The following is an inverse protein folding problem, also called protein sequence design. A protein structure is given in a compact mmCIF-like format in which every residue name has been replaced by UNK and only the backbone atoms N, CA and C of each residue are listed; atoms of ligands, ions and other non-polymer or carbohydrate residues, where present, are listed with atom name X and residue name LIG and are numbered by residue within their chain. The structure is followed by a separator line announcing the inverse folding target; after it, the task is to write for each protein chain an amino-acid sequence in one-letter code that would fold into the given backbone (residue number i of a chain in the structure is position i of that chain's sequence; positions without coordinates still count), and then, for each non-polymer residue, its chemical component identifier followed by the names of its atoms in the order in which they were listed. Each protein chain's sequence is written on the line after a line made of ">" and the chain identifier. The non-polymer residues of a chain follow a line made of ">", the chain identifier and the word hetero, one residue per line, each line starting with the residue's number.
data_IF_411410556985
#
_entry.id   IF_411410556985
#
_cell.length_a   1.000
_cell.length_b   1.000
_cell.length_c   1.000
_cell.angle_alpha   90.00
_cell.angle_beta   90.00
_cell.angle_gamma   90.00
#
_symmetry.space_group_name_H-M   'P 1'
#
loop_
_entity.id
_entity.type
_entity.pdbx_description
1 polymer ?
#
# COMPACT_ATOMS: atom_id res chain seq x y z
N UNK A 1 26.81 20.65 23.96
CA UNK A 1 27.41 19.57 23.89
C UNK A 1 27.78 19.72 22.07
N UNK A 2 28.92 19.27 21.74
CA UNK A 2 29.49 20.13 20.59
C UNK A 2 30.02 18.82 19.83
N UNK A 3 29.98 18.06 18.48
CA UNK A 3 30.20 17.13 18.40
C UNK A 3 31.50 17.72 16.78
N UNK A 4 32.23 16.88 16.38
CA UNK A 4 33.35 17.33 15.73
C UNK A 4 33.65 16.08 15.01
N UNK A 5 33.43 15.75 13.99
CA UNK A 5 34.02 14.53 12.64
C UNK A 5 35.49 14.66 12.38
N UNK A 6 36.76 14.14 12.53
CA UNK A 6 38.09 14.06 11.91
C UNK A 6 37.99 12.65 11.59
N UNK A 7 38.94 12.22 10.63
CA UNK A 7 38.83 10.96 9.86
C UNK A 7 38.23 9.93 10.39
N UNK A 8 39.25 9.63 11.32
CA UNK A 8 39.43 8.18 12.36
C UNK A 8 39.14 8.26 13.66
N UNK A 9 38.62 9.42 14.11
CA UNK A 9 38.00 9.24 16.14
C UNK A 9 36.80 10.48 16.02
N UNK A 10 35.86 10.02 17.22
CA UNK A 10 34.81 10.56 17.67
C UNK A 10 35.26 11.41 18.74
N UNK A 11 35.23 13.02 18.85
CA UNK A 11 35.40 13.46 20.05
C UNK A 11 34.10 14.07 20.84
N UNK A 12 33.77 13.62 21.98
CA UNK A 12 32.55 13.99 22.80
C UNK A 12 32.78 15.15 23.81
N UNK A 13 33.01 16.65 23.36
CA UNK A 13 33.27 17.26 24.63
C UNK A 13 32.27 17.61 25.32
N UNK A 14 32.32 17.62 26.88
CA UNK A 14 31.19 18.35 27.72
C UNK A 14 31.84 18.91 28.79
N UNK A 15 31.22 19.68 29.12
CA UNK A 15 31.16 21.09 29.93
C UNK A 15 30.29 20.30 31.19
N UNK A 16 31.02 20.20 32.28
CA UNK A 16 29.71 20.02 33.83
C UNK A 16 30.29 20.90 34.74
N UNK A 17 29.29 21.46 35.12
CA UNK A 17 29.05 22.05 36.66
C UNK A 17 29.66 20.97 38.10
N UNK A 18 31.03 21.27 38.08
CA UNK A 18 31.25 20.19 39.57
C UNK A 18 30.85 21.20 40.88
N UNK A 19 30.10 20.48 41.40
CA UNK A 19 29.99 21.01 42.85
C UNK A 19 31.22 21.27 43.91
N UNK A 20 32.22 19.91 43.39
CA UNK A 20 33.69 20.31 44.02
C UNK A 20 34.70 20.96 43.81
N UNK A 21 34.42 22.09 42.55
CA UNK A 21 35.40 23.02 41.96
C UNK A 21 35.21 24.33 42.35
N UNK A 22 34.56 24.97 43.10
CA UNK A 22 34.46 26.46 43.22
C UNK A 22 33.79 27.09 41.98
N UNK A 23 32.67 26.59 41.09
CA UNK A 23 32.17 26.94 40.02
C UNK A 23 33.06 27.18 38.97
N UNK A 24 34.06 26.76 38.74
CA UNK A 24 35.16 26.21 37.53
C UNK A 24 34.40 24.83 36.74
N UNK A 25 34.11 25.35 34.96
CA UNK A 25 33.35 24.27 34.91
C UNK A 25 35.13 23.37 33.99
N UNK A 26 34.46 21.98 34.24
CA UNK A 26 35.02 21.15 34.40
C UNK A 26 35.00 20.41 33.28
N UNK A 27 36.07 20.33 31.36
CA UNK A 27 36.10 19.94 30.53
C UNK A 27 36.35 18.72 30.20
N UNK A 28 35.56 17.73 30.04
CA UNK A 28 36.07 16.66 29.46
C UNK A 28 35.98 16.01 28.27
N UNK A 29 37.10 15.47 27.62
CA UNK A 29 37.04 15.22 26.33
C UNK A 29 37.54 13.90 26.29
N UNK A 30 36.20 13.17 25.57
CA UNK A 30 36.49 11.82 25.64
C UNK A 30 36.37 11.22 23.93
N UNK A 31 37.38 10.56 23.60
CA UNK A 31 37.72 10.06 22.57
C UNK A 31 37.15 8.58 22.43
N UNK A 32 36.30 7.79 21.27
CA UNK A 32 36.26 7.20 21.34
C UNK A 32 36.49 6.47 19.66
N UNK A 33 37.07 5.51 19.18
CA UNK A 33 37.63 4.33 18.15
C UNK A 33 35.57 4.48 17.77
N UNK A 34 35.88 4.18 15.80
CA UNK A 34 34.87 3.90 15.40
C UNK A 34 34.36 2.49 15.93
N UNK A 35 35.14 1.59 16.31
CA UNK A 35 34.53 0.08 16.84
C UNK A 35 33.93 0.82 18.35
N UNK A 36 34.48 1.24 19.38
CA UNK A 36 33.73 1.65 20.01
C UNK A 36 32.60 2.76 20.57
N UNK A 37 32.41 3.60 19.01
CA UNK A 37 31.32 3.74 18.82
C UNK A 37 30.15 3.05 18.46
N UNK A 38 30.59 2.30 17.79
CA UNK A 38 30.00 1.20 17.04
C UNK A 38 29.54 0.46 18.54
N UNK A 39 30.28 -0.18 19.12
CA UNK A 39 29.82 -0.81 20.49
C UNK A 39 29.16 -0.02 20.99
N UNK A 40 29.02 1.07 21.93
CA UNK A 40 28.16 2.30 22.49
C UNK A 40 26.88 2.50 22.04
N UNK A 41 26.80 2.35 20.60
CA UNK A 41 25.33 2.58 19.94
C UNK A 41 24.79 1.07 20.14
N UNK A 42 25.48 -0.07 19.98
CA UNK A 42 25.10 -1.49 20.39
C UNK A 42 24.67 -1.46 21.73
N UNK A 43 25.41 -0.76 22.84
CA UNK A 43 24.94 -0.66 24.19
C UNK A 43 23.55 -0.28 24.36
N UNK A 44 23.82 1.67 23.71
CA UNK A 44 22.55 2.03 23.82
C UNK A 44 21.28 1.56 23.46
N UNK A 45 21.26 1.20 21.95
CA UNK A 45 20.10 -0.03 21.17
C UNK A 45 19.51 -0.99 22.51
N UNK A 46 20.77 -1.64 23.02
CA UNK A 46 20.49 -2.67 23.97
C UNK A 46 19.64 -2.37 25.46
N UNK A 47 20.16 -1.35 26.27
CA UNK A 47 19.40 -0.40 27.03
C UNK A 47 18.37 -0.08 26.79
N UNK A 48 18.40 0.32 25.40
CA UNK A 48 16.38 1.03 24.67
C UNK A 48 15.60 -0.15 24.57
N UNK A 49 17.06 -1.44 24.75
CA UNK A 49 15.70 -2.63 24.47
C UNK A 49 15.55 -3.20 25.61
N UNK A 50 16.13 -3.31 26.81
CA UNK A 50 15.90 -3.35 28.14
C UNK A 50 15.13 -2.59 28.61
N UNK A 51 15.08 -0.92 28.32
CA UNK A 51 14.21 -0.11 28.60
C UNK A 51 12.66 -0.39 27.99
N UNK A 52 12.38 -0.95 27.07
CA UNK A 52 10.84 -1.71 25.96
C UNK A 52 10.51 -2.69 27.07
N UNK A 53 10.73 -2.50 28.49
CA UNK A 53 9.76 -3.78 29.13
C UNK A 53 8.81 -2.39 30.28
N UNK A 54 9.30 -1.41 30.09
CA UNK A 54 8.79 -0.84 31.16
C UNK A 54 7.05 -0.24 30.77
N UNK A 55 6.42 -1.00 31.84
CA UNK A 55 4.89 -0.30 31.57
C UNK A 55 5.06 1.13 32.00
N UNK A 56 3.91 1.92 31.67
CA UNK A 56 3.76 3.31 32.51
C UNK A 56 4.01 3.21 34.08
N UNK A 57 4.32 4.13 34.98
CA UNK A 57 4.51 3.69 37.02
C UNK A 57 3.18 3.46 37.41
N UNK A 58 2.32 3.14 36.29
CA UNK A 58 0.84 2.76 36.66
C UNK A 58 0.48 1.33 35.87
N UNK A 59 1.45 0.73 35.55
CA UNK A 59 0.97 -0.69 35.25
C UNK A 59 -0.11 -0.84 33.85
N UNK A 60 0.31 0.32 33.30
CA UNK A 60 -0.79 0.54 31.99
C UNK A 60 0.34 0.35 30.84
N UNK A 61 -0.69 -0.64 29.68
CA UNK A 61 0.00 -0.89 28.14
C UNK A 61 0.23 0.42 27.94
N UNK A 62 1.73 0.50 27.25
CA UNK A 62 1.71 1.65 26.15
C UNK A 62 1.73 1.21 24.61
N UNK A 63 1.27 2.37 23.99
CA UNK A 63 0.80 2.61 22.50
C UNK A 63 2.18 2.24 22.17
N UNK A 64 2.97 2.76 21.99
CA UNK A 64 4.12 2.58 20.66
C UNK A 64 4.83 0.98 21.33
N UNK A 65 4.74 0.75 22.47
CA UNK A 65 5.33 -1.05 23.00
C UNK A 65 4.22 -1.80 22.53
N UNK A 66 2.94 -1.40 22.63
CA UNK A 66 2.25 -2.80 21.97
C UNK A 66 2.15 -2.67 20.34
N UNK A 67 2.38 -1.43 19.93
CA UNK A 67 2.47 -1.65 18.40
C UNK A 67 3.06 -2.03 17.86
N UNK A 68 4.66 -1.95 18.44
CA UNK A 68 5.30 -2.84 17.78
C UNK A 68 5.73 -4.24 18.26
N UNK A 69 4.71 -5.08 19.64
CA UNK A 69 4.69 -6.12 19.51
C UNK A 69 3.85 -6.65 18.57
N UNK A 70 3.06 -5.97 18.43
CA UNK A 70 1.87 -6.24 17.38
C UNK A 70 2.36 -6.44 15.58
N UNK A 71 3.76 -6.02 15.66
CA UNK A 71 4.49 -5.30 14.49
C UNK A 71 5.30 -6.84 13.97
N UNK A 72 5.58 -7.18 15.41
CA UNK A 72 6.89 -8.44 15.57
C UNK A 72 6.18 -9.85 15.07
N UNK A 73 4.87 -9.72 15.87
CA UNK A 73 4.00 -10.91 15.74
C UNK A 73 3.63 -11.18 14.61
N UNK A 74 3.42 -9.33 13.60
CA UNK A 74 2.76 -10.06 12.28
C UNK A 74 4.15 -10.54 11.57
N UNK A 75 5.56 -9.73 11.68
CA UNK A 75 6.72 -10.05 11.11
C UNK A 75 6.82 -11.65 10.84
N UNK A 76 6.67 -12.11 12.01
CA UNK A 76 6.54 -14.12 11.95
C UNK A 76 5.81 -14.26 11.01
N UNK A 77 4.82 -13.82 10.13
CA UNK A 77 3.46 -14.83 9.29
C UNK A 77 3.75 -14.23 8.58
N UNK A 78 5.22 -13.43 7.74
CA UNK A 78 5.19 -12.42 6.35
C UNK A 78 5.49 -13.99 5.77
N UNK A 79 4.83 -14.19 4.92
CA UNK A 79 5.12 -15.52 3.51
C UNK A 79 4.08 -16.92 3.91
N UNK A 80 3.42 -16.34 5.20
CA UNK A 80 2.35 -17.68 5.59
C UNK A 80 0.83 -16.88 4.81
N UNK A 81 0.70 -15.85 5.86
CA UNK A 81 -1.02 -15.82 5.56
C UNK A 81 -0.65 -13.99 5.70
N UNK A 82 0.48 -13.18 5.77
CA UNK A 82 0.75 -11.55 5.50
C UNK A 82 1.41 -11.44 4.54
N UNK A 83 1.02 -10.44 4.06
CA UNK A 83 2.09 -9.46 3.56
C UNK A 83 3.38 -8.50 3.80
N UNK A 84 4.36 -8.43 3.34
CA UNK A 84 5.83 -8.04 3.88
C UNK A 84 5.30 -6.06 3.40
N UNK A 85 3.85 -5.50 1.95
CA UNK A 85 3.87 -4.34 1.90
C UNK A 85 2.67 -4.03 3.12
N UNK A 86 2.09 -4.86 3.91
CA UNK A 86 1.56 -4.14 5.30
C UNK A 86 2.53 -3.90 6.10
N UNK A 87 3.23 -5.17 6.27
CA UNK A 87 4.37 -5.07 7.24
C UNK A 87 5.42 -3.87 7.52
N UNK A 88 5.61 -3.53 6.00
CA UNK A 88 6.11 -2.05 5.70
C UNK A 88 5.07 -0.89 6.12
N UNK A 89 3.58 -0.99 5.69
CA UNK A 89 3.42 0.21 6.33
C UNK A 89 2.79 0.18 7.70
N UNK A 90 3.06 -0.89 8.56
CA UNK A 90 2.71 -0.82 10.48
C UNK A 90 4.35 -0.25 10.59
N UNK A 91 4.96 -0.95 10.05
CA UNK A 91 6.88 -0.19 10.29
C UNK A 91 6.64 1.47 10.12
N UNK A 92 6.05 1.90 9.12
CA UNK A 92 6.43 3.36 9.14
C UNK A 92 5.11 4.47 9.76
N UNK A 93 4.18 3.68 10.18
CA UNK A 93 2.93 3.87 10.74
C UNK A 93 3.46 3.93 12.51
N UNK A 94 4.31 3.38 12.93
CA UNK A 94 4.87 3.34 13.82
C UNK A 94 5.90 4.65 14.21
N UNK A 95 6.77 4.75 13.22
CA UNK A 95 7.76 6.01 13.24
C UNK A 95 7.23 7.30 13.10
N UNK A 96 6.08 7.18 12.54
CA UNK A 96 5.09 8.56 12.55
C UNK A 96 4.30 8.61 13.80
N UNK A 97 4.16 7.68 14.60
CA UNK A 97 3.32 7.43 15.99
C UNK A 97 4.46 8.48 16.99
N UNK A 98 5.34 7.39 16.89
CA UNK A 98 6.84 8.02 17.81
C UNK A 98 6.76 9.37 17.30
N UNK A 99 6.95 9.63 16.35
CA UNK A 99 7.13 11.42 15.96
C UNK A 99 6.27 12.34 16.36
N UNK A 100 4.76 11.88 16.37
CA UNK A 100 3.89 12.74 16.37
C UNK A 100 3.41 12.68 18.69
N UNK A 101 4.24 11.43 19.41
CA UNK A 101 3.86 11.30 20.49
C UNK A 101 5.57 12.52 21.00
N UNK A 102 6.47 12.21 20.16
CA UNK A 102 7.52 13.05 21.44
C UNK A 102 7.69 14.50 20.69
N UNK A 103 7.01 14.82 19.64
CA UNK A 103 7.22 16.27 19.42
C UNK A 103 5.81 16.56 19.71
N UNK A 104 5.07 16.37 19.65
CA UNK A 104 3.58 17.00 19.84
C UNK A 104 2.90 16.86 21.52
N UNK A 105 3.22 15.49 22.01
CA UNK A 105 2.73 14.91 23.16
C UNK A 105 4.15 15.29 24.45
N UNK A 106 5.64 15.48 24.16
CA UNK A 106 7.00 16.11 24.52
C UNK A 106 6.85 14.40 25.77
N UNK A 107 6.45 13.14 25.24
CA UNK A 107 6.28 12.67 25.85
C UNK A 107 7.21 11.22 25.36
N UNK A 108 7.90 10.02 25.81
CA UNK A 108 8.76 9.18 25.31
C UNK A 108 7.50 8.07 24.55
N UNK A 109 6.27 8.02 25.26
CA UNK A 109 4.89 7.01 25.18
C UNK A 109 4.05 7.31 25.73
N UNK A 110 2.79 6.88 25.13
CA UNK A 110 1.61 7.51 25.85
C UNK A 110 0.72 6.40 26.47
N UNK A 111 -0.24 5.78 27.57
CA UNK A 111 -1.02 4.92 28.03
C UNK A 111 -1.99 4.57 26.41
N UNK A 112 -2.18 3.37 26.44
CA UNK A 112 -3.13 2.78 25.34
C UNK A 112 -4.65 3.58 25.76
N UNK A 113 -5.25 3.75 26.81
CA UNK A 113 -6.57 4.42 27.64
C UNK A 113 -6.76 6.06 26.68
N UNK A 114 -5.27 6.09 26.48
CA UNK A 114 -5.11 7.85 26.56
C UNK A 114 -5.71 7.78 24.77
N UNK A 115 -5.64 6.98 23.72
CA UNK A 115 -6.14 6.84 22.69
C UNK A 115 -7.16 7.34 21.94
N UNK A 116 -7.92 8.43 22.26
CA UNK A 116 -9.12 8.60 21.74
C UNK A 116 -9.26 9.53 20.50
N UNK A 117 -10.31 9.71 20.23
CA UNK A 117 -11.17 10.56 19.11
C UNK A 117 -10.10 11.83 19.06
N UNK A 118 -9.62 12.51 19.62
CA UNK A 118 -9.17 13.96 20.01
C UNK A 118 -7.27 13.26 19.45
N UNK A 119 -6.70 12.01 19.92
CA UNK A 119 -5.65 11.78 19.74
C UNK A 119 -5.18 11.38 18.09
N UNK A 120 -6.65 10.43 17.42
CA UNK A 120 -6.57 10.37 16.04
C UNK A 120 -6.51 12.10 15.38
N UNK A 121 -7.24 12.77 15.99
CA UNK A 121 -7.41 14.09 15.52
C UNK A 121 -6.26 14.82 15.55
N UNK A 122 -4.94 14.46 16.42
CA UNK A 122 -4.25 15.30 16.56
C UNK A 122 -3.03 14.41 15.84
N UNK A 123 -3.55 13.46 15.71
CA UNK A 123 -2.27 12.55 14.71
C UNK A 123 -2.32 12.69 13.27
N UNK A 124 -3.78 13.01 12.64
CA UNK A 124 -4.17 13.47 11.51
C UNK A 124 -3.39 14.72 11.14
N UNK A 125 -3.81 15.76 12.12
CA UNK A 125 -3.26 17.21 11.59
C UNK A 125 -1.59 16.95 11.61
N UNK A 126 -0.60 16.54 12.45
CA UNK A 126 0.50 15.93 12.75
C UNK A 126 0.97 15.40 10.81
N UNK A 127 0.35 14.42 10.53
CA UNK A 127 0.24 13.76 9.40
C UNK A 127 0.17 14.73 8.30
N UNK A 128 -0.50 15.90 8.40
CA UNK A 128 -0.96 16.43 6.51
C UNK A 128 -0.08 17.68 7.10
N UNK A 129 -0.09 18.40 8.44
CA UNK A 129 0.53 19.89 8.38
C UNK A 129 2.04 19.79 8.73
N UNK A 130 2.29 19.17 9.44
CA UNK A 130 3.93 18.64 9.75
C UNK A 130 4.60 17.66 8.77
N UNK A 131 4.11 16.57 8.60
CA UNK A 131 4.72 15.86 7.72
C UNK A 131 4.11 15.95 6.14
N UNK A 132 3.40 17.49 5.88
CA UNK A 132 2.99 17.61 4.66
C UNK A 132 2.65 16.60 3.73
N UNK A 133 1.61 15.42 4.38
CA UNK A 133 1.00 14.25 3.41
C UNK A 133 -0.42 14.18 2.79
N UNK A 134 -0.33 14.36 1.95
CA UNK A 134 -1.97 14.36 0.95
C UNK A 134 -2.90 13.91 2.48
N UNK A 135 -3.77 13.98 1.92
CA UNK A 135 -5.28 13.51 2.87
C UNK A 135 -5.15 12.00 2.91
N UNK A 136 -5.06 11.04 1.37
CA UNK A 136 -5.17 9.55 1.11
C UNK A 136 -4.00 9.02 1.91
N UNK A 137 -2.91 9.42 1.89
CA UNK A 137 -1.71 9.11 2.53
C UNK A 137 -2.06 8.99 4.32
N UNK A 138 -1.96 10.03 4.74
CA UNK A 138 -2.87 10.29 6.27
C UNK A 138 -4.00 9.43 6.75
N UNK A 139 -4.67 9.14 5.90
CA UNK A 139 -5.87 7.94 6.23
C UNK A 139 -5.34 6.44 6.01
N UNK A 140 -4.10 6.65 5.01
CA UNK A 140 -3.24 5.39 5.27
C UNK A 140 -3.06 4.74 6.49
N UNK A 141 -2.16 5.70 7.22
CA UNK A 141 -1.61 5.44 8.45
C UNK A 141 -2.34 5.52 9.55
N UNK A 142 -3.46 6.44 9.67
CA UNK A 142 -4.72 6.70 10.40
C UNK A 142 -5.53 4.95 10.69
N UNK A 143 -5.84 4.30 9.18
CA UNK A 143 -5.99 2.94 9.68
C UNK A 143 -5.17 2.36 9.98
N UNK A 144 -3.92 2.30 10.16
CA UNK A 144 -3.06 1.23 10.66
C UNK A 144 -3.57 1.44 12.34
N UNK A 145 -3.23 2.77 12.68
CA UNK A 145 -3.76 2.99 13.98
C UNK A 145 -4.83 2.33 14.23
N UNK A 146 -5.73 2.61 13.99
CA UNK A 146 -7.10 1.87 13.80
C UNK A 146 -6.86 0.12 13.98
N UNK A 147 -6.28 -0.45 12.86
CA UNK A 147 -5.90 -1.69 13.46
C UNK A 147 -5.01 -2.03 14.43
N UNK A 148 -4.29 -1.24 14.84
CA UNK A 148 -3.70 -1.70 16.27
C UNK A 148 -4.60 -1.37 17.35
N UNK A 149 -5.48 -0.69 17.52
CA UNK A 149 -6.56 -0.21 18.53
C UNK A 149 -7.55 -1.41 18.44
N UNK A 150 -7.98 -1.88 16.94
CA UNK A 150 -8.74 -3.42 17.22
C UNK A 150 -8.11 -4.41 17.55
N UNK A 151 -6.98 -4.41 17.47
CA UNK A 151 -5.99 -5.67 18.09
C UNK A 151 -5.99 -5.57 19.75
N UNK A 152 -5.64 -3.90 20.08
CA UNK A 152 -5.92 -4.10 21.63
C UNK A 152 -7.39 -4.28 22.04
N UNK A 153 -8.43 -3.97 21.30
CA UNK A 153 -9.74 -4.18 21.54
C UNK A 153 -10.11 -5.98 22.04
N UNK A 154 -9.48 -6.54 20.97
CA UNK A 154 -9.29 -8.11 21.08
C UNK A 154 -8.66 -8.59 22.39
N UNK A 155 -7.60 -7.98 22.47
CA UNK A 155 -6.81 -8.56 23.72
C UNK A 155 -7.57 -7.85 25.58
N UNK A 156 -8.81 -7.25 24.95
CA UNK A 156 -9.19 -6.59 26.67
C UNK A 156 -8.69 -5.51 27.01
N UNK A 157 -7.58 -5.26 26.13
CA UNK A 157 -6.79 -3.78 26.58
C UNK A 157 -7.68 -2.44 26.56
N UNK A 158 -8.52 -2.74 25.74
CA UNK A 158 -9.56 -1.10 25.39
C UNK A 158 -10.65 -1.89 25.13
N UNK A 159 -11.54 -1.08 25.94
CA UNK A 159 -12.83 -1.39 26.11
C UNK A 159 -14.55 -1.21 25.09
N UNK A 160 -13.29 0.09 24.49
CA UNK A 160 -14.51 0.98 23.28
C UNK A 160 -13.89 1.58 22.02
N UNK A 161 -14.90 1.72 21.32
CA UNK A 161 -14.36 2.20 19.81
C UNK A 161 -13.51 3.80 20.11
N UNK A 162 -12.20 3.52 20.40
CA UNK A 162 -11.31 4.88 20.56
C UNK A 162 -11.55 5.86 19.55
N UNK A 163 -11.48 5.75 18.23
CA UNK A 163 -11.66 6.51 16.85
C UNK A 163 -13.55 7.17 16.65
N UNK A 164 -14.26 6.72 17.65
CA UNK A 164 -15.62 7.07 17.29
C UNK A 164 -15.67 8.81 17.45
N UNK A 165 -16.37 9.22 16.52
CA UNK A 165 -15.85 11.08 16.55
C UNK A 165 -14.80 11.49 16.09
N UNK A 166 -13.65 10.39 15.63
CA UNK A 166 -12.92 11.50 15.07
C UNK A 166 -12.62 11.74 13.39
N UNK A 167 -12.75 12.76 13.31
CA UNK A 167 -12.84 13.55 11.93
C UNK A 167 -11.54 13.42 10.96
N UNK A 168 -12.00 11.97 10.37
CA UNK A 168 -10.46 11.90 9.22
C UNK A 168 -10.88 12.63 7.88
N UNK A 169 -9.90 13.01 7.53
CA UNK A 169 -9.75 13.62 5.95
C UNK A 169 -10.80 12.85 4.86
N UNK A 170 -11.30 13.90 4.38
CA UNK A 170 -12.25 13.59 3.66
C UNK A 170 -11.22 13.39 2.37
N UNK A 171 -11.83 12.33 1.41
CA UNK A 171 -10.97 11.69 0.19
C UNK A 171 -12.05 11.64 -0.32
N UNK A 172 -12.10 12.25 -2.08
CA UNK A 172 -12.95 11.80 -2.98
C UNK A 172 -11.60 10.54 -3.58
N UNK A 173 -12.86 9.51 -3.80
CA UNK A 173 -11.94 8.74 -4.64
C UNK A 173 -12.49 8.64 -5.71
N UNK A 174 -12.08 9.42 -6.97
CA UNK A 174 -12.02 9.46 -8.14
C UNK A 174 -11.47 8.13 -8.81
N UNK A 175 -12.32 7.23 -9.36
CA UNK A 175 -11.86 6.06 -9.84
C UNK A 175 -11.68 6.73 -11.78
N UNK A 176 -10.37 6.32 -12.18
CA UNK A 176 -9.66 7.00 -13.46
C UNK A 176 -9.99 5.37 -13.98
N UNK A 177 -10.51 5.80 -15.42
CA UNK A 177 -10.47 3.82 -16.02
C UNK A 177 -10.51 4.93 -17.86
N UNK A 178 -9.84 4.24 -18.87
CA UNK A 178 -9.63 4.66 -20.30
C UNK A 178 -10.90 4.30 -20.86
N UNK A 179 -11.63 5.64 -21.25
CA UNK A 179 -12.50 5.72 -22.86
C UNK A 179 -12.50 4.24 -23.75
N UNK A 180 -13.20 3.89 -24.26
CA UNK A 180 -12.78 3.22 -25.59
C UNK A 180 -11.57 3.42 -26.53
N UNK A 181 -12.00 4.45 -26.94
CA UNK A 181 -11.15 5.05 -27.74
C UNK A 181 -9.51 5.37 -27.43
N UNK A 182 -9.60 5.85 -25.75
CA UNK A 182 -7.86 5.86 -25.43
C UNK A 182 -7.28 4.92 -25.07
N UNK A 183 -8.19 3.70 -24.94
CA UNK A 183 -7.60 2.13 -24.96
C UNK A 183 -7.18 2.21 -26.18
N UNK A 184 -7.76 2.17 -27.42
CA UNK A 184 -7.62 1.91 -29.07
C UNK A 184 -6.58 2.98 -29.04
N UNK A 185 -6.25 3.88 -28.67
CA UNK A 185 -5.17 4.74 -29.56
C UNK A 185 -4.31 4.42 -28.40
N UNK A 186 -3.92 4.41 -27.22
CA UNK A 186 -2.67 3.58 -26.33
C UNK A 186 -2.19 2.15 -27.11
N UNK A 187 -3.68 1.57 -27.57
CA UNK A 187 -3.41 0.63 -28.46
C UNK A 187 -2.44 0.47 -29.35
N UNK A 188 -3.05 1.21 -30.47
CA UNK A 188 -2.36 1.67 -31.49
C UNK A 188 -0.59 2.91 -31.37
N UNK A 189 -0.29 2.98 -30.48
CA UNK A 189 0.69 4.08 -30.21
C UNK A 189 1.84 3.60 -30.64
N UNK A 190 2.39 4.15 -31.56
CA UNK A 190 4.14 3.23 -32.34
C UNK A 190 4.90 3.67 -31.04
N UNK A 191 5.84 2.40 -30.34
CA UNK A 191 6.51 2.42 -29.64
C UNK A 191 6.97 0.87 -29.58
N UNK A 192 8.27 0.87 -29.25
CA UNK A 192 9.52 -0.21 -29.65
C UNK A 192 10.30 -0.90 -28.00
N UNK A 193 10.63 -1.81 -27.78
CA UNK A 193 11.43 -1.90 -26.94
C UNK A 193 10.18 -2.65 -25.57
N UNK A 194 10.80 -2.08 -24.25
CA UNK A 194 9.97 -2.15 -23.07
C UNK A 194 8.94 -1.62 -23.20
N UNK A 195 8.87 -0.26 -23.70
CA UNK A 195 7.84 0.62 -23.80
C UNK A 195 6.18 0.38 -25.16
N UNK A 196 6.73 -1.11 -25.54
CA UNK A 196 5.78 -1.89 -26.50
C UNK A 196 5.73 -3.00 -25.53
N UNK A 197 6.46 -3.92 -24.83
CA UNK A 197 6.04 -4.36 -23.50
C UNK A 197 4.85 -3.82 -22.72
N UNK A 198 5.21 -3.10 -22.24
CA UNK A 198 4.42 -2.47 -21.03
C UNK A 198 3.06 -1.91 -21.91
N UNK A 199 3.12 -1.48 -23.03
CA UNK A 199 1.73 -1.09 -23.59
C UNK A 199 0.79 -2.43 -23.92
N UNK A 200 1.58 -3.72 -24.02
CA UNK A 200 0.79 -4.87 -24.27
C UNK A 200 0.72 -5.56 -23.36
N UNK A 201 1.09 -5.32 -22.21
CA UNK A 201 0.85 -5.76 -20.95
C UNK A 201 -0.33 -4.84 -20.60
N UNK A 202 -0.37 -3.73 -20.20
CA UNK A 202 -1.11 -3.31 -19.86
C UNK A 202 -2.94 -3.01 -20.37
N UNK A 203 -2.58 -3.52 -22.27
CA UNK A 203 -4.00 -3.78 -22.92
C UNK A 203 -4.17 -5.39 -22.45
N UNK A 204 -3.35 -6.24 -22.31
CA UNK A 204 -4.13 -7.17 -22.22
C UNK A 204 -4.79 -7.21 -20.31
N UNK A 205 -3.99 -6.59 -19.41
CA UNK A 205 -4.99 -6.28 -18.53
C UNK A 205 -6.07 -5.67 -18.39
N UNK A 206 -6.14 -4.69 -19.09
CA UNK A 206 -7.50 -3.90 -19.51
C UNK A 206 -8.38 -4.73 -20.44
N UNK A 207 -8.14 -6.20 -20.57
CA UNK A 207 -9.06 -7.29 -21.35
C UNK A 207 -9.19 -8.34 -20.64
N UNK A 208 -8.52 -8.51 -19.55
CA UNK A 208 -8.60 -9.96 -18.56
C UNK A 208 -9.15 -9.13 -17.42
N UNK A 209 -8.61 -8.20 -16.74
CA UNK A 209 -8.62 -7.94 -15.29
C UNK A 209 -7.58 -7.72 -14.49
N UNK A 210 -6.25 -8.51 -14.88
CA UNK A 210 -5.74 -8.75 -14.29
C UNK A 210 -4.90 -7.98 -13.51
N UNK A 211 -4.51 -8.09 -12.29
CA UNK A 211 -3.80 -6.85 -11.69
C UNK A 211 -1.87 -7.29 -11.90
N UNK A 212 -0.92 -6.33 -11.82
CA UNK A 212 0.32 -6.82 -11.69
C UNK A 212 0.86 -8.26 -11.06
N UNK A 213 0.76 -8.60 -10.05
CA UNK A 213 1.30 -9.45 -8.81
C UNK A 213 0.53 -10.58 -9.76
N UNK A 214 -0.76 -10.89 -10.57
CA UNK A 214 -1.39 -12.03 -11.12
C UNK A 214 -0.87 -12.08 -12.70
N UNK A 215 -0.38 -10.76 -13.51
CA UNK A 215 0.29 -10.96 -14.50
C UNK A 215 1.75 -12.03 -14.55
N UNK A 216 2.27 -11.42 -13.39
CA UNK A 216 3.67 -12.58 -13.20
C UNK A 216 3.18 -13.91 -12.88
N UNK A 217 2.34 -14.35 -12.12
CA UNK A 217 2.16 -15.64 -11.78
C UNK A 217 1.01 -16.11 -12.59
N UNK A 218 0.80 -15.53 -13.78
CA UNK A 218 -0.12 -16.09 -15.34
C UNK A 218 0.60 -17.16 -15.69
N UNK A 219 0.36 -18.39 -16.25
CA UNK A 219 0.90 -19.66 -16.40
C UNK A 219 0.06 -20.31 -17.86
N UNK A 220 0.35 -20.86 -18.83
CA UNK A 220 -0.18 -21.87 -19.93
C UNK A 220 -1.92 -22.60 -19.30
N UNK A 221 -1.58 -23.05 -18.04
CA UNK A 221 -2.36 -23.93 -17.15
C UNK A 221 -3.83 -23.33 -16.68
N UNK A 222 -3.92 -22.12 -16.19
CA UNK A 222 -4.27 -20.57 -16.62
C UNK A 222 -5.71 -20.51 -17.32
N UNK A 223 -5.45 -21.25 -18.46
CA UNK A 223 -5.19 -20.65 -19.94
C UNK A 223 -6.94 -22.30 -20.40
N UNK A 224 -7.59 -22.57 -20.26
CA UNK A 224 -8.69 -23.53 -20.77
C UNK A 224 -9.55 -22.99 -22.10
N UNK A 225 -9.83 -24.41 -22.28
CA UNK A 225 -10.30 -24.17 -23.79
C UNK A 225 -11.50 -25.06 -24.15
N UNK A 226 -12.49 -24.69 -24.31
CA UNK A 226 -13.88 -25.33 -24.51
C UNK A 226 -14.42 -25.30 -25.68
N UNK A 227 -15.95 -25.68 -25.74
CA UNK A 227 -17.07 -25.18 -27.19
C UNK A 227 -17.28 -23.94 -26.81
N UNK A 228 -16.96 -23.10 -26.21
CA UNK A 228 -17.65 -21.81 -26.01
C UNK A 228 -16.61 -20.58 -25.85
N UNK A 229 -15.35 -20.93 -26.25
CA UNK A 229 -14.21 -20.35 -26.06
C UNK A 229 -13.09 -21.20 -25.59
N UNK A 230 -12.37 -20.00 -25.29
CA UNK A 230 -10.95 -19.89 -24.24
C UNK A 230 -11.29 -19.24 -23.20
N UNK A 231 -10.67 -19.58 -22.31
CA UNK A 231 -11.22 -18.32 -20.53
C UNK A 231 -9.68 -18.51 -20.09
N UNK A 232 -9.74 -17.75 -19.20
CA UNK A 232 -8.70 -17.48 -18.28
C UNK A 232 -9.56 -18.14 -16.68
N UNK A 233 -8.95 -18.82 -16.12
CA UNK A 233 -9.65 -18.87 -14.80
C UNK A 233 -8.22 -18.91 -13.58
N UNK A 234 -8.18 -18.60 -12.76
CA UNK A 234 -6.86 -18.49 -12.08
C UNK A 234 -7.26 -17.47 -10.78
N UNK A 235 -6.71 -18.21 -9.57
CA UNK A 235 -6.82 -17.68 -8.40
C UNK A 235 -6.64 -16.62 -8.26
N UNK A 236 -6.77 -15.33 -7.42
CA UNK A 236 -5.80 -13.94 -7.46
C UNK A 236 -5.09 -13.99 -6.28
N UNK A 237 -4.10 -13.98 -6.60
CA UNK A 237 -2.88 -13.85 -5.47
C UNK A 237 -3.34 -12.80 -3.97
N UNK A 238 -3.94 -11.88 -4.29
CA UNK A 238 -4.28 -11.16 -3.16
C UNK A 238 -5.85 -11.80 -2.18
N UNK A 239 -6.41 -12.05 -2.95
CA UNK A 239 -7.77 -13.01 -2.26
C UNK A 239 -7.92 -14.11 -2.13
N UNK A 240 -7.40 -14.79 -2.82
CA UNK A 240 -7.44 -16.64 -3.12
C UNK A 240 -8.75 -16.51 -4.01
N UNK A 241 -9.77 -16.00 -4.29
CA UNK A 241 -10.59 -15.60 -5.37
C UNK A 241 -10.75 -15.61 -6.48
N UNK A 242 -11.47 -17.47 -7.11
CA UNK A 242 -10.96 -17.62 -8.61
C UNK A 242 -11.53 -15.99 -9.15
N UNK A 243 -10.78 -15.88 -10.44
CA UNK A 243 -11.18 -14.96 -11.57
C UNK A 243 -11.46 -15.80 -12.92
N UNK A 244 -12.74 -15.36 -13.39
CA UNK A 244 -12.94 -16.10 -14.66
C UNK A 244 -13.27 -15.62 -15.55
N UNK A 245 -12.61 -15.35 -16.85
CA UNK A 245 -12.54 -13.80 -17.64
C UNK A 245 -12.76 -14.85 -19.35
N UNK A 246 -13.71 -14.31 -20.17
CA UNK A 246 -13.30 -14.91 -21.52
C UNK A 246 -12.95 -14.31 -22.25
N UNK A 247 -11.94 -15.23 -23.27
CA UNK A 247 -10.35 -14.25 -23.81
C UNK A 247 -11.42 -14.42 -25.29
N UNK A 248 -11.08 -12.92 -25.99
CA UNK A 248 -11.12 -13.04 -27.22
C UNK A 248 -9.69 -13.33 -28.44
N UNK A 249 -10.14 -13.94 -29.65
CA UNK A 249 -9.34 -14.04 -30.30
C UNK A 249 -7.86 -12.97 -30.46
N UNK A 250 -8.75 -11.52 -30.45
CA UNK A 250 -7.44 -10.37 -30.46
C UNK A 250 -6.95 -10.68 -28.86
N UNK A 251 -7.61 -11.15 -27.64
CA UNK A 251 -6.24 -10.96 -26.67
C UNK A 251 -5.46 -12.23 -26.46
N UNK A 252 -6.06 -13.31 -27.10
CA UNK A 252 -5.31 -14.54 -27.01
C UNK A 252 -3.99 -14.42 -28.18
N UNK A 253 -4.09 -13.12 -29.22
CA UNK A 253 -2.96 -13.25 -30.13
C UNK A 253 -2.01 -11.88 -29.79
N UNK A 254 -2.43 -11.50 -28.71
CA UNK A 254 -2.02 -10.46 -27.63
C UNK A 254 -0.98 -11.11 -26.68
N UNK A 255 -1.75 -12.25 -26.03
CA UNK A 255 -1.07 -13.05 -25.16
C UNK A 255 0.52 -13.96 -25.92
N UNK A 256 0.07 -14.28 -27.71
CA UNK A 256 0.74 -14.52 -27.96
C UNK A 256 2.59 -14.18 -28.46
N UNK A 257 1.72 -12.60 -28.84
CA UNK A 257 2.99 -12.03 -29.53
C UNK A 257 4.00 -11.33 -27.80
N UNK A 258 3.61 -11.88 -26.44
CA UNK A 258 4.22 -11.49 -25.54
C UNK A 258 5.32 -12.14 -25.23
N UNK A 259 6.51 -11.50 -24.58
CA UNK A 259 7.93 -12.26 -24.87
C UNK A 259 7.24 -13.58 -23.39
N UNK A 260 7.98 -14.42 -23.78
CA UNK A 260 7.64 -15.65 -22.42
C UNK A 260 9.25 -15.81 -21.54
N UNK A 261 8.87 -16.35 -20.39
CA UNK A 261 10.12 -16.30 -19.75
C UNK A 261 10.26 -18.12 -20.17
N UNK A 262 11.48 -18.62 -19.91
CA UNK A 262 12.00 -19.87 -19.64
C UNK A 262 10.93 -20.78 -18.83
N UNK A 263 10.90 -21.89 -19.04
CA UNK A 263 9.44 -23.29 -18.22
C UNK A 263 9.73 -22.85 -17.10
N UNK A 264 11.53 -23.05 -16.61
CA UNK A 264 11.27 -22.69 -14.97
C UNK A 264 11.18 -21.94 -14.24
N UNK A 265 10.90 -20.65 -14.51
CA UNK A 265 10.58 -19.03 -14.19
C UNK A 265 9.42 -19.48 -13.37
N UNK A 266 9.19 -18.98 -11.67
CA UNK A 266 7.89 -18.42 -11.31
C UNK A 266 6.76 -17.70 -11.92
N UNK A 267 6.47 -17.88 -13.55
CA UNK A 267 5.76 -17.36 -13.91
C UNK A 267 5.74 -17.39 -15.58
N UNK A 268 4.82 -16.81 -16.83
CA UNK A 268 4.40 -17.66 -17.85
C UNK A 268 5.32 -16.59 -18.95
N UNK A 269 4.72 -14.76 -18.53
CA UNK A 269 5.05 -13.59 -19.11
C UNK A 269 5.97 -13.29 -18.78
N UNK A 270 7.33 -12.26 -19.51
CA UNK A 270 8.82 -11.40 -19.11
C UNK A 270 7.45 -10.01 -18.24
N UNK A 271 7.77 -9.60 -16.96
CA UNK A 271 6.44 -8.40 -16.60
C UNK A 271 7.89 -7.78 -15.67
N UNK A 272 7.90 -6.86 -16.25
CA UNK A 272 9.05 -5.80 -15.74
C UNK A 272 8.82 -5.60 -14.12
N UNK A 273 9.43 -5.03 -13.60
CA UNK A 273 8.99 -4.17 -11.85
C UNK A 273 7.89 -3.54 -12.14
N UNK A 274 7.03 -2.99 -11.22
CA UNK A 274 6.14 -2.28 -11.30
C UNK A 274 6.03 -0.51 -11.22
N UNK A 275 7.30 0.08 -10.97
CA UNK A 275 8.20 1.45 -11.04
C UNK A 275 8.50 1.07 -12.43
N UNK A 276 8.51 0.37 -13.56
CA UNK A 276 9.25 0.80 -14.65
C UNK A 276 7.74 0.50 -15.68
N UNK A 277 6.98 -0.36 -15.01
CA UNK A 277 5.59 -0.25 -16.30
C UNK A 277 5.01 0.97 -15.46
N UNK A 278 4.97 0.89 -14.43
CA UNK A 278 3.90 2.57 -14.27
C UNK A 278 5.27 3.83 -14.92
N UNK A 279 6.58 3.87 -14.99
CA UNK A 279 7.14 4.89 -15.56
C UNK A 279 6.89 4.83 -16.88
N UNK A 280 6.80 3.79 -17.74
CA UNK A 280 6.23 4.24 -19.47
C UNK A 280 4.76 4.61 -19.49
N UNK A 281 4.29 3.66 -18.51
CA UNK A 281 2.55 4.24 -18.65
C UNK A 281 2.16 5.31 -18.59
N UNK A 282 3.24 6.32 -17.70
CA UNK A 282 3.08 8.02 -17.26
C UNK A 282 3.44 8.22 -18.68
N UNK A 283 4.45 8.04 -19.47
CA UNK A 283 5.34 8.83 -20.52
C UNK A 283 4.04 9.46 -21.80
N UNK A 284 3.42 7.21 -22.00
CA UNK A 284 2.46 6.93 -22.72
C UNK A 284 1.38 8.03 -22.54
N UNK A 285 0.64 7.92 -21.37
CA UNK A 285 -0.26 8.71 -20.90
C UNK A 285 -0.44 10.14 -20.77
N UNK A 286 1.06 10.87 -20.78
CA UNK A 286 1.79 11.97 -21.13
C UNK A 286 1.11 12.31 -22.52
N UNK A 287 1.55 11.53 -23.58
CA UNK A 287 2.05 11.60 -25.00
C UNK A 287 0.67 11.57 -25.60
N UNK A 288 -0.38 10.39 -24.87
CA UNK A 288 -2.07 10.62 -25.73
C UNK A 288 -2.44 11.90 -24.89
N UNK A 289 -1.84 12.95 -24.03
CA UNK A 289 -2.78 14.10 -23.34
C UNK A 289 -4.10 13.61 -22.28
N UNK A 290 -3.87 12.43 -21.71
CA UNK A 290 -4.62 11.76 -20.80
C UNK A 290 -4.94 12.86 -19.59
N UNK A 291 -6.09 12.70 -19.26
CA UNK A 291 -6.45 13.85 -18.06
C UNK A 291 -5.77 13.67 -16.79
N UNK A 292 -5.65 12.01 -16.46
CA UNK A 292 -4.66 11.67 -15.48
C UNK A 292 -3.60 11.16 -15.52
N UNK A 293 -2.94 10.83 -14.91
CA UNK A 293 -1.74 9.93 -14.79
C UNK A 293 -2.10 8.38 -14.75
N UNK A 294 -1.73 7.94 -16.17
CA UNK A 294 -1.94 6.67 -16.32
C UNK A 294 -0.54 5.46 -15.54
N UNK A 295 -1.19 4.55 -14.91
CA UNK A 295 -0.45 3.06 -14.23
C UNK A 295 -1.24 2.05 -14.60
N UNK A 296 -0.87 0.96 -14.13
CA UNK A 296 -1.16 -0.32 -14.55
C UNK A 296 -2.56 -0.93 -13.98
N UNK A 297 -2.81 -0.20 -12.27
CA UNK A 297 -3.87 -0.49 -11.96
C UNK A 297 -5.59 0.24 -12.54
N UNK A 298 -5.05 1.20 -13.66
CA UNK A 298 -6.06 2.09 -14.29
C UNK A 298 -6.25 0.71 -15.06
N UNK A 299 -5.23 -0.12 -16.14
CA UNK A 299 -5.85 -1.01 -16.67
C UNK A 299 -7.11 -1.98 -16.34
N UNK A 300 -7.14 -2.11 -14.89
CA UNK A 300 -8.56 -3.17 -14.20
C UNK A 300 -9.14 -2.34 -14.28
N UNK A 301 -9.45 -0.81 -13.75
CA UNK A 301 -10.63 0.16 -14.07
C UNK A 301 -11.37 0.08 -15.00
N UNK A 302 -10.39 0.47 -16.33
CA UNK A 302 -10.82 0.09 -17.47
C UNK A 302 -11.57 -1.17 -17.83
N UNK A 303 -10.99 -2.52 -17.65
CA UNK A 303 -11.75 -3.45 -17.71
C UNK A 303 -13.36 -3.20 -17.23
N UNK A 304 -13.32 -2.85 -15.65
CA UNK A 304 -14.03 -3.35 -14.89
C UNK A 304 -15.11 -2.41 -15.43
N UNK A 305 -15.04 -0.96 -15.43
CA UNK A 305 -16.19 -0.09 -16.21
C UNK A 305 -16.34 -0.18 -17.71
N UNK A 306 -15.29 -0.73 -18.82
CA UNK A 306 -15.93 -1.12 -20.09
C UNK A 306 -16.97 -2.41 -20.05
N UNK A 307 -16.37 -2.78 -18.85
CA UNK A 307 -17.42 -4.21 -18.75
C UNK A 307 -19.03 -4.31 -18.60
N UNK A 308 -18.95 -3.62 -17.60
CA UNK A 308 -20.27 -2.68 -16.98
C UNK A 308 -21.07 -2.05 -17.88
N UNK A 309 -20.31 -1.05 -19.00
CA UNK A 309 -20.97 -0.07 -20.05
C UNK A 309 -21.26 -1.86 -20.75
N UNK A 310 -21.24 -2.43 -21.33
CA UNK A 310 -21.10 -3.36 -21.86
C UNK A 310 -23.05 -4.51 -21.55
N UNK A 311 -23.08 -4.15 -20.49
CA UNK A 311 -24.35 -4.41 -19.70
C UNK A 311 -23.90 -5.28 -19.15
N UNK A 312 -22.89 -6.13 -18.62
CA UNK A 312 -22.38 -7.12 -18.13
C UNK A 312 -22.61 -6.82 -16.34
N UNK A 313 -23.41 -7.52 -15.57
CA UNK A 313 -23.56 -7.51 -14.62
C UNK A 313 -22.90 -7.34 -13.56
N UNK A 314 -22.89 -6.33 -12.07
CA UNK A 314 -21.88 -5.85 -11.26
C UNK A 314 -21.40 -7.45 -10.60
N UNK A 315 -22.06 -8.47 -10.17
CA UNK A 315 -22.20 -10.08 -9.89
C UNK A 315 -20.74 -10.57 -10.74
N UNK A 316 -21.40 -10.95 -12.07
CA UNK A 316 -19.94 -11.39 -12.94
C UNK A 316 -19.01 -10.47 -13.26
N UNK A 317 -19.00 -8.75 -13.26
CA UNK A 317 -17.54 -8.34 -13.05
C UNK A 317 -16.88 -8.55 -12.02
N UNK A 318 -17.53 -8.52 -11.14
CA UNK A 318 -17.01 -8.55 -9.64
C UNK A 318 -16.43 -10.35 -9.73
N UNK A 319 -17.40 -11.41 -10.07
CA UNK A 319 -16.23 -12.74 -10.36
C UNK A 319 -15.44 -12.70 -11.10
N UNK A 320 -15.74 -12.17 -12.58
CA UNK A 320 -14.28 -11.59 -13.51
C UNK A 320 -13.11 -11.23 -12.67
N UNK A 321 -13.22 -10.09 -11.98
CA UNK A 321 -12.10 -9.69 -11.09
C UNK A 321 -11.71 -10.06 -10.19
N UNK A 322 -12.61 -11.67 -9.64
CA UNK A 322 -12.00 -12.05 -8.14
C UNK A 322 -12.20 -11.50 -7.16
N UNK A 323 -13.17 -10.36 -7.05
CA UNK A 323 -13.08 -9.93 -5.65
C UNK A 323 -13.99 -10.72 -4.99
N UNK A 324 -13.37 -10.33 -3.49
CA UNK A 324 -14.30 -10.98 -2.58
C UNK A 324 -15.69 -10.43 -2.19
N UNK A 325 -16.25 -9.51 -2.37
CA UNK A 325 -16.87 -8.65 -2.12
C UNK A 325 -17.65 -7.64 -3.39
N UNK A 326 -18.80 -7.94 -3.90
CA UNK A 326 -19.56 -7.42 -4.78
C UNK A 326 -19.37 -5.82 -4.80
N UNK A 327 -19.46 -5.17 -3.51
CA UNK A 327 -19.30 -3.45 -2.64
C UNK A 327 -17.99 -3.06 -3.11
N UNK A 328 -17.09 -3.88 -3.91
CA UNK A 328 -15.57 -3.38 -4.56
C UNK A 328 -15.54 -3.25 -5.54
N UNK A 329 -17.35 -3.58 -6.42
CA UNK A 329 -17.19 -3.54 -7.75
C UNK A 329 -18.04 -2.64 -7.79
N UNK A 330 -18.75 -1.88 -6.76
CA UNK A 330 -19.97 -1.13 -6.98
C UNK A 330 -18.79 0.34 -7.47
N UNK A 331 -17.70 0.37 -7.22
CA UNK A 331 -16.98 1.96 -7.40
C UNK A 331 -16.79 2.15 -8.75
N UNK A 332 -17.16 1.19 -10.02
CA UNK A 332 -16.84 1.16 -10.99
C UNK A 332 -18.94 1.48 -12.20
N UNK A 333 -19.50 1.37 -11.13
CA UNK A 333 -20.59 1.51 -11.21
C UNK A 333 -20.95 2.71 -11.43
N UNK A 334 -20.99 3.68 -12.16
CA UNK A 334 -21.25 5.08 -12.77
C UNK A 334 -22.76 4.41 -13.34
N UNK A 335 -24.12 4.78 -12.83
CA UNK A 335 -25.17 5.34 -13.37
C UNK A 335 -25.23 5.68 -14.29
N UNK A 336 -25.21 5.13 -15.69
CA UNK A 336 -25.03 6.54 -16.89
C UNK A 336 -26.88 6.63 -17.45
N UNK A 337 -27.12 7.52 -18.27
CA UNK A 337 -27.91 7.59 -19.21
C UNK A 337 -28.03 6.30 -19.98
N UNK A 338 -27.07 6.21 -20.66
CA UNK A 338 -26.82 5.01 -21.60
C UNK A 338 -27.15 3.68 -21.04
N UNK A 339 -26.49 3.04 -19.07
CA UNK A 339 -26.82 2.35 -18.83
C UNK A 339 -28.70 2.21 -18.21
N UNK A 340 -29.23 3.31 -17.97
CA UNK A 340 -30.45 3.59 -17.71
C UNK A 340 -31.70 2.84 -19.08
N UNK A 341 -30.68 3.66 -20.01
CA UNK A 341 -31.92 3.44 -21.17
C UNK A 341 -31.40 1.83 -22.04
N UNK A 342 -30.10 1.73 -21.99
CA UNK A 342 -29.84 0.04 -22.28
C UNK A 342 -30.87 -1.19 -21.53
N UNK A 343 -30.96 -0.84 -20.12
CA UNK A 343 -32.03 -1.69 -18.88
C UNK A 343 -33.45 -1.69 -19.20
N UNK A 344 -33.50 -0.62 -19.59
CA UNK A 344 -35.17 -0.14 -20.02
C UNK A 344 -35.40 -0.73 -21.20
N UNK A 345 -34.52 -0.71 -22.35
CA UNK A 345 -34.71 -1.31 -23.72
C UNK A 345 -34.55 -2.55 -23.53
N UNK A 346 -34.01 -3.55 -22.74
CA UNK A 346 -34.47 -4.61 -22.46
C UNK A 346 -35.54 -5.07 -21.59
N UNK A 347 -35.84 -4.74 -20.54
CA UNK A 347 -37.47 -4.90 -19.90
C UNK A 347 -38.25 -5.18 -20.67
N UNK A 348 -38.21 -4.09 -21.83
CA UNK A 348 -39.31 -3.73 -23.07
C UNK A 348 -38.85 -5.35 -23.65
N UNK A 349 -38.41 -5.90 -23.88
CA UNK A 349 -38.12 -7.32 -25.18
C UNK A 349 -38.82 -8.16 -24.45
N UNK A 350 -39.12 -8.31 -22.77
CA UNK A 350 -39.00 -9.16 -22.38
C UNK A 350 -40.79 -9.30 -22.03
N UNK A 351 -41.19 -8.37 -21.99
CA UNK A 351 -43.02 -8.13 -22.08
C UNK A 351 -43.49 -8.68 -23.74
#
# INVERSE_FOLDING_TARGET
>A
MKCYYAEHEFKLTCEAASAAHKGQPVRLELRFTPDEVRALVACVASLMRANCGQTSATGEPLLLQFTQQCITAYAERVGIDRSESSLRKYRITCKHLQGYITQCRQTADVPLKAVNAEFFNGFARYLIHTMAFRAQTARLYLSALRHFCRMAMRKGLLTSCVWQGAELPRVEKRHFALTRNELDQLSALDVHGTRALVRNLFVLSAHTGLAYIDLKHLTPQHIERDSSGAWLTMPRHKTGQQAVVRLTTATLALLDKLPKLQPCAAGWLQVPDNRTINRHLHAMGHTLHLRQRLHLHVSRHTFATLMLQRGVSLEAVSTMLGHARVATTQRYAEVTRQKILHELGQAQRTD
#
